data_IF_246835270588
#
_entry.id   IF_246835270588
#
_cell.length_a   1.000
_cell.length_b   1.000
_cell.length_c   1.000
_cell.angle_alpha   90.00
_cell.angle_beta   90.00
_cell.angle_gamma   90.00
#
_symmetry.space_group_name_H-M   'P 1'
#
loop_
_entity.id
_entity.type
_entity.pdbx_description
1 polymer ?
#
# COMPACT_ATOMS: atom_id res chain seq x y z
N UNK A 1 -0.92 -22.25 4.09
CA UNK A 1 -0.14 -21.33 3.43
C UNK A 1 1.17 -21.45 4.59
N UNK A 2 2.34 -20.41 4.31
CA UNK A 2 2.88 -20.62 5.39
C UNK A 2 2.76 -19.57 6.16
N UNK A 3 2.92 -19.80 7.80
CA UNK A 3 2.24 -19.26 8.74
C UNK A 3 2.91 -17.69 8.90
N UNK A 4 4.57 -17.59 8.90
CA UNK A 4 5.34 -16.81 8.82
C UNK A 4 4.65 -15.55 7.45
N UNK A 5 3.66 -15.79 6.27
CA UNK A 5 3.85 -15.33 5.49
C UNK A 5 2.48 -14.35 5.72
N UNK A 6 1.71 -14.72 6.72
CA UNK A 6 0.30 -14.48 6.90
C UNK A 6 0.80 -13.27 8.81
N UNK A 7 2.04 -13.42 9.14
CA UNK A 7 2.61 -12.97 10.35
C UNK A 7 3.15 -11.49 9.33
N UNK A 8 4.03 -11.56 8.18
CA UNK A 8 4.33 -11.09 7.49
C UNK A 8 3.76 -9.57 7.22
N UNK A 9 2.20 -10.72 6.56
CA UNK A 9 1.29 -9.29 5.86
C UNK A 9 0.37 -8.57 6.93
N UNK A 10 0.46 -9.25 8.21
CA UNK A 10 -0.23 -8.55 9.31
C UNK A 10 0.49 -7.50 10.25
N UNK A 11 1.94 -7.66 10.38
CA UNK A 11 2.96 -7.04 10.45
C UNK A 11 2.82 -5.60 9.38
N UNK A 12 2.93 -5.43 8.22
CA UNK A 12 3.14 -4.43 7.36
C UNK A 12 1.24 -3.95 7.09
N UNK A 13 0.15 -4.73 7.53
CA UNK A 13 -0.75 -3.88 7.68
C UNK A 13 -0.50 -3.19 9.31
N UNK A 14 -0.60 -3.38 9.77
CA UNK A 14 -0.39 -2.28 11.24
C UNK A 14 0.63 -1.31 11.11
N UNK A 15 1.70 -1.66 10.12
CA UNK A 15 2.43 -0.55 9.63
C UNK A 15 1.94 0.52 9.05
N UNK A 16 0.82 0.12 7.74
CA UNK A 16 0.08 0.69 7.38
C UNK A 16 -1.18 2.16 7.82
N UNK A 17 -1.74 0.84 9.06
CA UNK A 17 -2.37 1.73 9.50
C UNK A 17 -2.26 2.47 10.31
N UNK A 18 -0.89 2.10 11.33
CA UNK A 18 -0.18 2.96 12.16
C UNK A 18 0.36 4.76 11.15
N UNK A 19 0.63 4.42 10.14
CA UNK A 19 1.12 5.53 9.01
C UNK A 19 -0.09 6.40 9.04
N UNK A 20 -0.95 6.10 8.29
CA UNK A 20 -2.25 6.59 7.98
C UNK A 20 -2.77 7.08 8.65
N UNK A 21 -3.72 6.43 10.05
CA UNK A 21 -4.71 6.84 10.47
C UNK A 21 -4.14 7.22 11.81
N UNK A 22 -2.13 7.27 12.45
CA UNK A 22 -2.57 7.56 13.79
C UNK A 22 -1.05 8.47 13.31
N UNK A 23 0.19 7.95 12.62
CA UNK A 23 1.00 9.19 12.79
C UNK A 23 1.14 10.23 11.82
N UNK A 24 0.58 9.93 10.77
CA UNK A 24 0.17 11.24 9.76
C UNK A 24 -0.68 12.33 10.58
N UNK A 25 -2.32 11.88 11.53
CA UNK A 25 -2.85 13.15 11.98
C UNK A 25 -2.28 13.49 12.81
N UNK A 26 -1.17 13.25 14.09
CA UNK A 26 -0.12 13.58 15.17
C UNK A 26 0.69 13.99 14.73
N UNK A 27 0.86 14.24 13.50
CA UNK A 27 2.26 14.73 12.59
C UNK A 27 1.70 16.38 11.76
N UNK A 28 0.62 15.87 12.03
CA UNK A 28 -0.23 17.59 11.35
C UNK A 28 -1.10 18.56 12.43
N UNK A 29 -1.25 17.75 13.42
CA UNK A 29 -1.17 17.94 14.51
C UNK A 29 -0.41 19.16 15.17
N UNK A 30 1.00 18.78 15.60
CA UNK A 30 1.58 18.39 16.52
C UNK A 30 3.41 19.71 15.22
N UNK A 31 3.28 19.61 14.31
CA UNK A 31 4.24 20.65 13.48
C UNK A 31 3.66 21.39 12.35
N UNK A 32 4.26 22.15 11.83
CA UNK A 32 4.15 22.82 10.82
C UNK A 32 3.88 22.38 9.46
N UNK A 33 2.88 22.16 8.35
CA UNK A 33 2.49 21.74 7.68
C UNK A 33 3.15 20.81 6.73
N UNK A 34 4.66 21.67 6.34
CA UNK A 34 5.38 21.22 5.52
C UNK A 34 6.33 20.02 6.11
N UNK A 35 7.14 20.11 7.35
CA UNK A 35 7.70 19.47 7.90
C UNK A 35 6.48 17.84 8.25
N UNK A 36 5.64 18.07 8.58
CA UNK A 36 4.51 17.10 8.99
C UNK A 36 4.05 16.24 7.27
N UNK A 37 4.14 17.09 6.42
CA UNK A 37 4.04 16.39 5.24
C UNK A 37 5.32 16.01 4.45
N UNK A 38 6.53 16.43 5.06
CA UNK A 38 7.93 15.84 4.59
C UNK A 38 8.11 13.92 5.48
N UNK A 39 7.64 14.09 6.37
CA UNK A 39 7.95 12.93 7.37
C UNK A 39 6.62 12.22 7.41
N UNK A 40 5.55 12.48 7.16
CA UNK A 40 4.66 11.67 6.56
C UNK A 40 4.89 11.17 5.63
N UNK A 41 5.27 11.82 4.34
CA UNK A 41 5.91 10.94 2.69
C UNK A 41 6.88 10.01 3.11
N UNK A 42 7.77 10.24 4.07
CA UNK A 42 8.76 9.30 4.31
C UNK A 42 8.39 7.87 4.90
N UNK A 43 7.54 8.19 6.00
CA UNK A 43 6.58 6.68 6.44
C UNK A 43 5.77 6.04 5.04
N UNK A 44 5.26 6.82 4.19
CA UNK A 44 4.08 6.25 3.32
C UNK A 44 5.36 5.53 2.01
N UNK A 45 6.42 5.99 1.84
CA UNK A 45 7.68 5.37 0.93
C UNK A 45 7.92 4.14 1.88
N UNK A 46 8.31 4.08 3.34
CA UNK A 46 8.67 3.08 4.00
C UNK A 46 7.27 1.73 3.65
N UNK A 47 6.69 2.12 4.72
CA UNK A 47 5.24 1.63 4.18
C UNK A 47 4.51 1.05 3.31
N UNK A 48 5.45 2.00 1.42
CA UNK A 48 5.05 1.22 0.40
C UNK A 48 5.83 0.22 -0.40
N UNK A 49 7.21 0.31 0.07
CA UNK A 49 7.92 -0.53 -0.29
C UNK A 49 8.25 -1.88 0.16
N UNK A 50 7.69 -1.56 1.88
CA UNK A 50 7.61 -3.00 2.63
C UNK A 50 6.74 -3.72 1.92
N UNK A 51 5.51 -2.68 1.71
CA UNK A 51 4.42 -4.03 1.23
C UNK A 51 4.25 -4.09 -0.16
N UNK A 52 5.11 -3.76 -0.75
CA UNK A 52 5.45 -4.39 -2.63
C UNK A 52 6.54 -5.78 -2.10
N UNK A 53 7.47 -5.55 -1.53
CA UNK A 53 8.38 -7.00 -1.02
C UNK A 53 7.60 -7.94 -0.61
N UNK A 54 6.68 -7.38 0.24
CA UNK A 54 5.75 -8.44 1.39
C UNK A 54 4.88 -9.23 0.49
N UNK A 55 3.74 -8.55 0.15
CA UNK A 55 2.79 -8.94 -0.78
C UNK A 55 3.00 -9.63 -1.66
N UNK A 56 4.42 -9.04 -2.74
CA UNK A 56 4.98 -10.46 -3.85
C UNK A 56 5.32 -11.33 -3.11
N UNK A 57 6.06 -11.90 -1.84
CA UNK A 57 6.44 -12.74 -1.30
C UNK A 57 4.85 -13.35 -0.64
N UNK A 58 4.20 -13.05 -0.53
CA UNK A 58 3.06 -13.66 0.06
C UNK A 58 2.10 -14.40 -1.47
N UNK A 59 2.47 -13.63 -2.35
CA UNK A 59 2.05 -14.07 -3.41
C UNK A 59 2.82 -15.07 -3.97
N UNK A 60 4.11 -15.44 -3.87
CA UNK A 60 4.94 -16.64 -4.90
C UNK A 60 4.99 -17.55 -3.63
N UNK A 61 4.62 -17.53 -2.42
CA UNK A 61 4.04 -18.42 -1.20
C UNK A 61 2.98 -19.25 -1.45
N UNK A 62 1.91 -17.94 -1.60
CA UNK A 62 0.43 -18.86 -2.06
C UNK A 62 0.24 -19.80 -3.56
N UNK A 63 1.09 -19.41 -4.32
CA UNK A 63 1.13 -19.89 -6.16
C UNK A 63 1.70 -21.24 -5.70
N UNK A 64 3.09 -21.36 -5.18
CA UNK A 64 3.56 -22.62 -5.05
C UNK A 64 2.58 -23.38 -3.69
N UNK A 65 1.90 -23.31 -2.92
CA UNK A 65 0.60 -23.85 -2.31
C UNK A 65 -0.41 -24.19 -3.16
N UNK A 66 -0.58 -23.38 -3.97
CA UNK A 66 -2.08 -23.65 -4.85
C UNK A 66 -1.37 -24.59 -5.71
N UNK A 67 -0.14 -24.33 -6.51
CA UNK A 67 0.00 -25.71 -7.39
C UNK A 67 -0.19 -27.19 -6.87
N UNK A 68 0.56 -26.91 -5.72
CA UNK A 68 0.43 -28.31 -5.06
C UNK A 68 -0.82 -28.52 -4.78
N UNK A 69 -1.79 -28.48 -4.34
CA UNK A 69 -3.17 -28.61 -4.15
C UNK A 69 -4.03 -28.50 -5.39
N UNK A 70 -3.69 -27.90 -6.54
CA UNK A 70 -4.33 -28.03 -7.60
C UNK A 70 -5.84 -27.13 -7.80
N UNK A 71 -5.53 -26.11 -7.21
CA UNK A 71 -6.50 -25.02 -7.02
C UNK A 71 -6.43 -23.92 -7.14
N UNK A 72 -6.82 -23.31 -8.35
CA UNK A 72 -7.39 -21.80 -8.89
C UNK A 72 -7.58 -21.26 -7.62
N UNK A 73 -6.57 -20.25 -7.12
CA UNK A 73 -6.81 -19.26 -5.86
C UNK A 73 -7.38 -17.70 -6.22
N UNK A 74 -8.60 -17.57 -6.30
CA UNK A 74 -9.52 -16.20 -6.03
C UNK A 74 -8.29 -15.06 -5.35
N UNK A 75 -7.64 -15.58 -4.28
CA UNK A 75 -6.59 -15.15 -3.09
C UNK A 75 -5.35 -14.59 -4.29
N UNK A 76 -5.12 -15.16 -5.08
CA UNK A 76 -4.03 -14.66 -6.39
C UNK A 76 -4.03 -13.57 -6.99
N UNK A 77 -5.42 -12.85 -7.45
CA UNK A 77 -6.11 -12.48 -8.08
C UNK A 77 -6.06 -11.34 -7.23
N UNK A 78 -6.64 -11.44 -5.71
CA UNK A 78 -6.99 -10.33 -5.10
C UNK A 78 -5.42 -9.58 -4.56
N UNK A 79 -4.40 -10.49 -4.04
CA UNK A 79 -3.28 -10.63 -4.14
C UNK A 79 -2.28 -9.14 -5.30
N UNK A 80 -2.64 -10.00 -6.42
CA UNK A 80 -2.18 -9.09 -7.50
C UNK A 80 -2.56 -8.14 -7.80
N UNK A 81 -4.03 -7.78 -7.38
CA UNK A 81 -4.34 -6.39 -7.69
C UNK A 81 -3.95 -5.42 -6.42
N UNK A 82 -3.55 -5.54 -5.45
CA UNK A 82 -3.25 -4.83 -3.75
C UNK A 82 -2.14 -4.38 -4.47
N UNK A 83 -1.12 -5.60 -5.20
CA UNK A 83 -0.13 -4.79 -5.46
C UNK A 83 0.29 -4.20 -6.15
N UNK A 84 -0.67 -4.49 -7.42
CA UNK A 84 -0.77 -3.25 -8.28
C UNK A 84 -1.29 -2.03 -7.71
N UNK A 85 -2.26 -1.63 -7.22
CA UNK A 85 -2.45 -0.48 -6.08
C UNK A 85 -1.84 0.28 -5.50
N UNK A 86 -1.10 -0.74 -4.99
CA UNK A 86 0.75 -0.23 -4.25
C UNK A 86 1.77 0.44 -5.37
N UNK A 87 1.30 -0.11 -6.38
CA UNK A 87 2.67 -0.14 -7.37
C UNK A 87 2.76 0.99 -7.89
N UNK A 88 0.94 1.53 -8.47
CA UNK A 88 0.40 2.97 -9.02
C UNK A 88 0.70 3.75 -7.74
N UNK A 89 0.07 4.02 -6.79
CA UNK A 89 0.32 4.52 -6.25
C UNK A 89 2.15 5.20 -6.14
N UNK A 90 2.66 3.84 -5.59
CA UNK A 90 4.09 4.65 -5.39
C UNK A 90 4.97 5.18 -6.66
N UNK A 91 4.44 4.21 -7.39
CA UNK A 91 5.25 4.78 -8.82
C UNK A 91 4.94 5.84 -9.89
N UNK A 92 3.39 6.03 -10.04
CA UNK A 92 2.48 7.22 -10.60
C UNK A 92 1.79 8.60 -9.63
N UNK A 93 1.47 7.96 -8.74
CA UNK A 93 0.50 9.35 -8.08
C UNK A 93 1.62 9.85 -6.97
N UNK A 94 2.44 9.02 -6.15
CA UNK A 94 3.82 9.93 -5.10
C UNK A 94 4.74 10.56 -5.85
N UNK A 95 5.03 10.46 -7.53
CA UNK A 95 6.15 10.98 -7.89
C UNK A 95 5.01 12.06 -8.57
N UNK A 96 4.21 12.58 -8.95
CA UNK A 96 3.09 13.68 -8.85
C UNK A 96 2.97 15.06 -7.85
N UNK A 97 2.88 14.00 -6.40
CA UNK A 97 2.74 14.66 -5.31
C UNK A 97 4.10 15.27 -4.95
N UNK A 98 5.36 14.80 -5.64
CA UNK A 98 6.36 15.02 -5.13
C UNK A 98 7.03 16.14 -5.73
N UNK A 99 6.37 16.51 -6.99
CA UNK A 99 6.66 17.60 -7.87
C UNK A 99 5.62 18.47 -7.58
N UNK A 100 4.67 18.23 -7.42
CA UNK A 100 4.16 19.64 -6.90
C UNK A 100 5.00 20.02 -5.73
N UNK A 101 5.29 19.54 -4.26
CA UNK A 101 6.26 19.94 -3.48
C UNK A 101 7.13 20.95 -3.88
N UNK A 102 7.86 20.03 -4.52
CA UNK A 102 9.02 20.79 -5.08
C UNK A 102 9.03 21.58 -6.43
N UNK A 103 8.04 21.82 -6.82
CA UNK A 103 7.49 22.67 -8.12
C UNK A 103 8.70 22.46 -9.45
N UNK A 104 8.82 21.11 -9.54
CA UNK A 104 9.06 20.55 -10.61
C UNK A 104 8.30 19.91 -11.51
N UNK A 105 8.53 19.38 -12.88
CA UNK A 105 7.80 18.78 -14.03
C UNK A 105 7.95 17.49 -13.68
N UNK A 106 6.48 16.49 -14.05
CA UNK A 106 6.20 15.30 -14.04
C UNK A 106 6.15 15.08 -14.92
N UNK A 107 6.06 13.99 -15.95
CA UNK A 107 5.14 13.28 -17.43
C UNK A 107 3.43 13.13 -17.15
N UNK A 108 3.58 12.68 -16.29
CA UNK A 108 1.91 12.64 -15.47
C UNK A 108 1.16 13.69 -15.67
N UNK A 109 1.77 14.64 -14.90
CA UNK A 109 1.27 15.74 -14.18
C UNK A 109 1.11 16.73 -15.67
N UNK A 110 2.15 16.43 -16.28
CA UNK A 110 1.99 17.38 -17.59
C UNK A 110 1.22 16.89 -18.45
N UNK A 111 0.80 15.63 -18.49
CA UNK A 111 -0.40 15.51 -19.79
C UNK A 111 -2.06 15.01 -18.88
N UNK A 112 -2.19 14.99 -17.33
CA UNK A 112 -3.48 15.17 -17.26
C UNK A 112 -3.67 15.84 -16.40
N UNK A 113 -2.72 17.16 -16.15
CA UNK A 113 -3.08 18.01 -14.98
C UNK A 113 -3.41 17.99 -13.65
N UNK A 114 -3.92 19.29 -13.04
CA UNK A 114 -4.53 18.66 -11.53
C UNK A 114 -3.77 19.24 -10.48
N UNK A 115 -4.56 19.63 -9.34
CA UNK A 115 -3.92 20.61 -8.39
C UNK A 115 -3.39 19.30 -7.45
N UNK A 116 -2.47 19.66 -6.62
CA UNK A 116 -1.98 18.97 -5.43
C UNK A 116 -3.10 18.05 -4.41
N UNK A 117 -4.20 19.01 -4.39
CA UNK A 117 -4.95 18.32 -3.23
C UNK A 117 -5.74 17.32 -3.95
N UNK A 118 -5.83 16.74 -5.37
CA UNK A 118 -6.92 16.26 -5.94
C UNK A 118 -5.62 14.95 -6.33
N UNK A 119 -4.68 15.40 -6.57
CA UNK A 119 -3.75 13.95 -6.42
C UNK A 119 -3.53 13.23 -5.19
N UNK A 120 -3.66 14.31 -4.01
CA UNK A 120 -3.23 13.72 -2.79
C UNK A 120 -4.37 13.32 -1.98
N UNK A 121 -5.77 13.55 -2.84
CA UNK A 121 -6.90 12.76 -2.33
C UNK A 121 -7.33 11.24 -3.42
N UNK A 122 -6.72 11.34 -4.41
CA UNK A 122 -6.34 9.84 -5.22
C UNK A 122 -5.67 8.90 -4.51
N UNK A 123 -4.09 9.27 -4.16
CA UNK A 123 -3.37 8.98 -3.42
C UNK A 123 -4.12 8.24 -1.87
N UNK A 124 -4.63 8.71 -0.91
CA UNK A 124 -5.38 8.48 0.31
C UNK A 124 -6.26 7.43 -0.27
N UNK A 125 -7.28 7.43 -1.61
CA UNK A 125 -7.93 6.57 -1.64
C UNK A 125 -7.58 5.37 -2.13
N UNK A 126 -6.80 4.87 -3.07
CA UNK A 126 -5.53 4.23 -3.19
C UNK A 126 -5.22 3.28 -2.42
N UNK A 127 -4.75 4.29 -1.25
CA UNK A 127 -4.19 4.01 0.25
C UNK A 127 -5.23 2.86 1.35
N UNK A 128 -6.23 3.74 1.31
CA UNK A 128 -7.02 3.50 1.88
C UNK A 128 -7.88 1.80 1.30
N UNK A 129 -8.08 1.93 0.13
CA UNK A 129 -8.52 0.26 -0.65
C UNK A 129 -7.13 -0.63 -0.67
N UNK A 130 -6.47 -0.65 -0.38
CA UNK A 130 -5.32 -1.42 -0.17
C UNK A 130 -5.48 -1.54 1.11
N UNK A 131 -5.67 -0.89 2.09
CA UNK A 131 -5.95 -1.21 3.39
C UNK A 131 -7.10 -2.22 4.01
N UNK A 132 -7.92 -1.96 3.15
CA UNK A 132 -9.11 -2.84 3.35
C UNK A 132 -8.81 -4.17 2.45
N UNK A 133 -8.39 -4.24 1.37
CA UNK A 133 -8.04 -5.40 0.34
C UNK A 133 -7.34 -6.01 1.07
N UNK A 134 -6.05 -5.96 2.07
CA UNK A 134 -4.93 -5.87 2.90
C UNK A 134 -5.81 -7.39 4.07
N UNK A 135 -6.57 -6.50 4.76
CA UNK A 135 -7.71 -6.93 5.57
C UNK A 135 -8.04 -8.34 5.68
N UNK A 136 -9.11 -8.21 4.37
CA UNK A 136 -9.98 -9.04 3.72
C UNK A 136 -8.70 -10.07 3.76
N UNK A 137 -7.60 -9.74 2.69
CA UNK A 137 -6.58 -11.14 2.89
C UNK A 137 -6.10 -12.10 4.02
N UNK A 138 -6.27 -10.93 4.46
CA UNK A 138 -5.21 -11.80 5.67
C UNK A 138 -6.45 -12.53 6.74
N UNK A 139 -7.38 -11.92 6.60
CA UNK A 139 -8.53 -12.77 7.26
C UNK A 139 -9.25 -13.99 5.98
N UNK A 140 -8.81 -13.63 5.18
CA UNK A 140 -9.56 -15.12 4.09
C UNK A 140 -8.41 -16.05 4.39
N UNK A 141 -7.03 -15.82 4.12
CA UNK A 141 -5.97 -16.53 4.20
C UNK A 141 -6.01 -17.49 5.53
N UNK A 142 -5.92 -16.88 6.89
CA UNK A 142 -6.23 -17.10 8.11
C UNK A 142 -7.23 -18.00 8.08
N UNK A 143 -8.01 -17.74 7.93
CA UNK A 143 -9.48 -18.13 8.27
C UNK A 143 -9.23 -20.06 6.92
N UNK A 144 -8.55 -20.08 6.21
CA UNK A 144 -8.35 -21.22 5.15
C UNK A 144 -7.29 -22.54 5.85
N UNK A 145 -6.71 -21.80 7.55
CA UNK A 145 -5.69 -22.62 7.83
C UNK A 145 -6.54 -23.14 9.33
N UNK A 146 -7.57 -22.56 9.60
CA UNK A 146 -8.28 -23.41 10.77
C UNK A 146 -9.06 -24.38 10.21
N UNK A 147 -9.19 -24.90 8.61
CA UNK A 147 -9.98 -26.12 8.32
C UNK A 147 -8.73 -27.09 8.10
#
# INVERSE_FOLDING_TARGET
MNKSAIALAGIWQGMQVMAGYVAAPVLFKSLPKLQAGAIAGELFNVVSYAGLVIWALVYFVGKRAAAVRNVQSINGKLIAVLWLGLAANQFLVTPVIEAHKTQTTNWLLSLTGGSFGMWHGISSLIYMICAILALVLIWRISALEWK
#
